data_IF_824598940807
#
_entry.id   IF_824598940807
#
_cell.length_a   1.000
_cell.length_b   1.000
_cell.length_c   1.000
_cell.angle_alpha   90.00
_cell.angle_beta   90.00
_cell.angle_gamma   90.00
#
_symmetry.space_group_name_H-M   'P 1'
#
loop_
_entity.id
_entity.type
_entity.pdbx_description
1 polymer ?
#
# COMPACT_ATOMS: atom_id res chain seq x y z
N UNK A 1 13.60 -0.41 -81.38
CA UNK A 1 14.00 0.43 -80.07
C UNK A 1 14.17 2.07 -80.40
N UNK A 2 13.74 2.18 -81.76
CA UNK A 2 13.33 3.79 -82.30
C UNK A 2 12.35 4.33 -82.11
N UNK A 3 10.96 3.37 -81.79
CA UNK A 3 9.64 4.30 -81.50
C UNK A 3 9.48 5.21 -80.18
N UNK A 4 9.68 4.63 -78.99
CA UNK A 4 9.72 5.29 -78.05
C UNK A 4 10.01 5.84 -77.32
N UNK A 5 11.23 6.74 -78.10
CA UNK A 5 12.09 7.80 -77.80
C UNK A 5 11.29 9.21 -78.62
N UNK A 6 10.91 9.17 -79.19
CA UNK A 6 9.92 9.95 -80.66
C UNK A 6 9.06 10.22 -79.85
N UNK A 7 7.88 9.67 -79.38
CA UNK A 7 6.98 10.00 -78.31
C UNK A 7 6.54 10.93 -77.47
N UNK A 8 8.36 10.59 -76.79
CA UNK A 8 9.09 11.12 -75.41
C UNK A 8 9.44 12.70 -75.96
N UNK A 9 10.12 13.24 -77.01
CA UNK A 9 10.40 14.02 -77.50
C UNK A 9 9.19 14.66 -78.44
N UNK A 10 7.99 14.59 -78.49
CA UNK A 10 7.14 15.10 -79.23
C UNK A 10 6.16 15.52 -78.11
N UNK A 11 6.07 14.63 -76.72
CA UNK A 11 5.23 15.26 -75.69
C UNK A 11 5.94 16.34 -75.28
N UNK A 12 7.48 16.15 -74.77
CA UNK A 12 8.13 17.29 -74.47
C UNK A 12 8.07 18.52 -75.28
N UNK A 13 8.23 18.28 -76.51
CA UNK A 13 7.92 19.82 -77.79
C UNK A 13 6.56 19.91 -77.07
N UNK A 14 5.28 19.46 -77.49
CA UNK A 14 3.83 19.95 -76.47
C UNK A 14 3.93 20.56 -75.43
N UNK A 15 4.73 19.93 -74.82
CA UNK A 15 4.69 20.48 -73.03
C UNK A 15 5.40 21.80 -73.37
N UNK A 16 6.67 22.03 -73.74
CA UNK A 16 7.41 23.06 -73.69
C UNK A 16 6.41 24.25 -74.40
N UNK A 17 5.75 23.69 -75.77
CA UNK A 17 4.89 25.15 -76.35
C UNK A 17 3.59 25.19 -75.48
N UNK A 18 3.17 24.42 -74.55
CA UNK A 18 2.19 25.03 -73.35
C UNK A 18 2.57 25.41 -72.54
N UNK A 19 3.85 25.59 -71.83
CA UNK A 19 4.64 26.44 -70.91
C UNK A 19 4.73 27.41 -71.21
N UNK A 20 4.93 27.63 -73.17
CA UNK A 20 5.38 28.65 -73.79
C UNK A 20 4.35 29.57 -73.90
N UNK A 21 3.39 29.23 -73.74
CA UNK A 21 2.01 29.98 -74.60
C UNK A 21 0.86 29.92 -73.15
N UNK A 22 1.88 29.67 -72.15
CA UNK A 22 0.98 29.68 -70.66
C UNK A 22 0.47 31.40 -70.24
N UNK A 23 -0.74 31.83 -70.25
CA UNK A 23 -1.13 33.07 -69.72
C UNK A 23 -2.42 33.28 -68.41
N UNK A 24 -2.30 33.22 -67.36
CA UNK A 24 -2.89 33.07 -66.39
C UNK A 24 -3.84 34.85 -66.55
N UNK A 25 -3.45 35.59 -67.20
CA UNK A 25 -4.16 36.87 -67.21
C UNK A 25 -5.37 36.68 -68.65
N UNK A 26 -6.66 37.20 -68.20
CA UNK A 26 -7.74 37.27 -69.17
C UNK A 26 -7.15 38.63 -70.20
N UNK A 27 -7.65 38.56 -71.20
CA UNK A 27 -7.42 39.73 -72.06
C UNK A 27 -8.17 40.92 -71.87
N UNK A 28 -8.00 41.33 -71.18
CA UNK A 28 -8.63 43.03 -70.51
C UNK A 28 -7.16 44.07 -70.93
N UNK A 29 -7.67 45.16 -71.66
CA UNK A 29 -6.89 46.07 -71.92
C UNK A 29 -5.51 46.53 -71.48
N UNK A 30 -5.21 46.55 -70.13
CA UNK A 30 -4.35 47.19 -69.38
C UNK A 30 -2.64 46.95 -69.18
N UNK A 31 -2.48 45.73 -69.91
CA UNK A 31 -1.56 45.25 -69.98
C UNK A 31 -0.99 44.88 -71.10
N UNK A 32 0.43 44.29 -71.69
CA UNK A 32 1.34 44.46 -72.42
C UNK A 32 1.24 42.58 -72.58
N UNK A 33 1.13 42.23 -73.70
CA UNK A 33 1.63 40.72 -73.81
C UNK A 33 2.92 39.70 -73.01
N UNK A 34 3.63 40.57 -73.26
CA UNK A 34 4.54 40.35 -72.74
C UNK A 34 4.66 40.58 -70.95
N UNK A 35 4.56 40.98 -70.22
CA UNK A 35 4.00 41.57 -68.89
C UNK A 35 3.52 40.67 -68.69
N UNK A 36 2.14 40.08 -69.18
CA UNK A 36 1.42 39.12 -68.63
C UNK A 36 2.30 37.62 -68.42
N UNK A 37 2.88 37.11 -69.71
CA UNK A 37 3.55 36.02 -69.90
C UNK A 37 4.98 36.25 -68.75
N UNK A 38 5.33 37.44 -68.84
CA UNK A 38 6.71 37.29 -67.40
C UNK A 38 6.02 36.71 -66.12
N UNK A 39 4.79 37.67 -65.92
CA UNK A 39 4.54 38.07 -64.34
C UNK A 39 3.69 36.10 -64.18
N UNK A 40 3.03 35.71 -65.54
CA UNK A 40 2.60 34.47 -65.04
C UNK A 40 3.71 32.71 -65.26
N UNK A 41 5.03 33.14 -65.32
CA UNK A 41 6.22 32.34 -65.04
C UNK A 41 6.94 32.70 -63.62
N UNK A 42 6.77 34.01 -63.45
CA UNK A 42 7.43 34.20 -61.62
C UNK A 42 6.09 33.92 -61.17
N UNK A 43 4.95 33.93 -60.99
CA UNK A 43 3.80 32.94 -60.08
C UNK A 43 4.37 31.40 -60.43
N UNK A 44 4.32 30.80 -61.66
CA UNK A 44 4.46 29.11 -61.43
C UNK A 44 5.84 28.98 -60.68
N UNK A 45 7.11 29.84 -61.22
CA UNK A 45 8.18 29.36 -60.22
C UNK A 45 8.19 29.81 -58.96
N UNK A 46 7.65 30.61 -58.43
CA UNK A 46 7.35 30.86 -56.94
C UNK A 46 6.71 29.79 -56.25
N UNK A 47 5.62 29.39 -56.59
CA UNK A 47 4.14 28.24 -56.81
C UNK A 47 4.94 27.10 -56.52
N UNK A 48 5.96 26.69 -57.45
CA UNK A 48 6.49 25.31 -57.43
C UNK A 48 7.72 25.95 -56.20
N UNK A 49 8.92 26.56 -55.96
CA UNK A 49 9.20 26.44 -55.06
C UNK A 49 8.89 26.84 -53.50
N UNK A 50 7.76 26.95 -53.07
CA UNK A 50 7.01 27.13 -52.34
C UNK A 50 6.26 26.21 -51.60
N UNK A 51 6.04 25.50 -53.01
CA UNK A 51 5.29 24.09 -52.91
C UNK A 51 6.55 22.36 -52.31
N UNK A 52 7.60 22.86 -53.14
CA UNK A 52 8.75 22.22 -52.63
C UNK A 52 9.13 22.51 -50.76
N UNK A 53 9.25 23.24 -50.53
CA UNK A 53 9.88 23.53 -49.67
C UNK A 53 8.75 23.39 -48.26
N UNK A 54 7.44 23.58 -48.57
CA UNK A 54 6.22 22.80 -47.97
C UNK A 54 6.51 21.50 -47.38
N UNK A 55 6.48 21.14 -48.68
CA UNK A 55 6.56 19.54 -48.79
C UNK A 55 7.61 18.96 -47.68
N UNK A 56 8.93 19.53 -48.47
CA UNK A 56 10.04 19.12 -47.75
C UNK A 56 9.75 19.16 -46.00
N UNK A 57 9.50 20.27 -45.70
CA UNK A 57 8.85 20.71 -44.39
C UNK A 57 7.89 19.52 -43.06
N UNK A 58 7.05 19.52 -44.18
CA UNK A 58 5.77 18.23 -43.77
C UNK A 58 6.58 17.20 -43.86
N UNK A 59 7.30 16.80 -44.51
CA UNK A 59 8.01 15.30 -44.62
C UNK A 59 9.00 15.25 -43.50
N UNK A 60 10.00 16.14 -42.87
CA UNK A 60 10.76 16.39 -42.08
C UNK A 60 9.99 16.32 -40.68
N UNK A 61 9.12 17.40 -40.13
CA UNK A 61 8.76 17.59 -39.18
C UNK A 61 7.62 16.57 -38.64
N UNK A 62 7.60 15.78 -37.55
CA UNK A 62 6.47 15.50 -36.97
C UNK A 62 5.53 15.96 -36.54
N UNK A 63 3.95 15.90 -37.18
CA UNK A 63 2.80 16.66 -36.30
C UNK A 63 2.36 15.59 -35.04
N UNK A 64 2.05 16.03 -34.13
CA UNK A 64 1.65 15.50 -32.90
C UNK A 64 0.15 15.48 -32.96
N UNK A 65 -0.77 14.27 -33.20
CA UNK A 65 -1.94 14.36 -33.18
C UNK A 65 -2.84 13.73 -32.25
N UNK A 66 -3.77 14.76 -31.09
CA UNK A 66 -4.77 14.08 -30.22
C UNK A 66 -5.64 13.64 -30.77
N UNK A 67 -5.95 12.37 -29.74
CA UNK A 67 -7.13 11.49 -30.25
C UNK A 67 -8.11 11.40 -28.48
N UNK A 68 -9.13 11.42 -28.88
CA UNK A 68 -10.30 11.35 -27.45
C UNK A 68 -10.72 10.43 -27.50
N UNK A 69 -10.83 9.63 -26.53
CA UNK A 69 -12.02 8.59 -26.47
C UNK A 69 -13.35 8.95 -25.15
N UNK A 70 -14.02 8.66 -25.75
CA UNK A 70 -15.15 8.86 -24.67
C UNK A 70 -15.26 7.43 -23.72
N UNK A 71 -15.79 7.33 -22.53
CA UNK A 71 -16.11 6.45 -21.96
C UNK A 71 -15.46 4.95 -21.83
N UNK A 72 -14.16 5.24 -22.05
CA UNK A 72 -13.41 3.97 -22.44
C UNK A 72 -13.47 2.64 -20.56
N UNK A 73 -13.46 0.79 -21.58
CA UNK A 73 -14.04 0.31 -20.65
C UNK A 73 -12.44 0.11 -19.65
N UNK A 74 -12.39 -0.57 -18.77
CA UNK A 74 -10.71 -0.77 -18.44
C UNK A 74 -9.77 -1.22 -19.11
N UNK A 75 -10.63 -2.58 -19.57
CA UNK A 75 -9.68 -3.36 -20.88
C UNK A 75 -9.26 -2.29 -21.65
N UNK A 76 -9.81 -1.36 -22.59
CA UNK A 76 -9.69 -0.78 -23.10
C UNK A 76 -8.57 0.41 -23.12
N UNK A 77 -8.93 1.04 -21.56
CA UNK A 77 -7.72 1.64 -21.02
C UNK A 77 -6.15 1.14 -20.42
N UNK A 78 -6.42 -0.15 -20.56
CA UNK A 78 -5.02 -0.80 -20.17
C UNK A 78 -4.67 -0.52 -21.15
N UNK A 79 -4.95 -1.18 -22.67
CA UNK A 79 -4.13 -1.63 -23.68
C UNK A 79 -4.14 -0.16 -24.68
N UNK A 80 -4.63 1.29 -24.26
CA UNK A 80 -5.00 2.22 -25.17
C UNK A 80 -3.21 2.60 -23.82
N UNK A 81 -3.00 2.32 -22.57
CA UNK A 81 -2.46 2.91 -21.61
C UNK A 81 -0.96 1.93 -21.96
N UNK A 82 -0.97 0.59 -22.46
CA UNK A 82 0.24 0.02 -22.88
C UNK A 82 1.10 0.60 -24.18
N UNK A 83 -0.44 1.13 -24.86
CA UNK A 83 0.72 1.62 -26.77
C UNK A 83 0.71 3.04 -26.14
N UNK A 84 0.44 3.78 -25.16
CA UNK A 84 0.54 5.19 -25.35
C UNK A 84 1.26 5.83 -23.84
N UNK A 85 1.86 4.63 -22.94
CA UNK A 85 2.39 5.05 -21.58
C UNK A 85 2.69 6.63 -21.41
N UNK A 86 3.29 7.43 -22.23
CA UNK A 86 3.89 8.66 -22.00
C UNK A 86 2.70 9.96 -22.30
N UNK A 87 1.78 9.49 -23.42
CA UNK A 87 0.85 10.61 -23.36
C UNK A 87 -0.74 10.01 -23.20
N UNK A 88 -0.79 8.89 -22.95
CA UNK A 88 -2.69 9.07 -22.32
C UNK A 88 -2.54 9.53 -21.26
N UNK A 89 -4.03 10.55 -20.81
CA UNK A 89 -4.58 11.02 -19.63
C UNK A 89 -5.93 10.66 -19.33
N UNK A 90 -6.30 10.12 -18.62
CA UNK A 90 -7.46 10.05 -18.55
C UNK A 90 -8.41 10.50 -17.07
N UNK A 91 -9.39 11.30 -17.08
CA UNK A 91 -9.37 11.97 -15.74
C UNK A 91 -10.22 11.46 -15.02
N UNK A 92 -10.53 11.39 -14.14
CA UNK A 92 -11.54 10.31 -13.25
C UNK A 92 -12.46 11.77 -13.20
N UNK A 93 -13.60 10.83 -13.07
CA UNK A 93 -14.80 11.54 -12.31
C UNK A 93 -15.11 12.07 -10.80
N UNK A 94 -15.06 10.82 -10.26
CA UNK A 94 -14.65 11.06 -8.33
C UNK A 94 -12.89 10.38 -8.14
N UNK A 95 -12.25 11.50 -7.82
CA UNK A 95 -10.98 12.02 -7.65
C UNK A 95 -10.97 10.70 -6.32
N UNK A 96 -11.81 11.24 -5.33
CA UNK A 96 -11.51 10.81 -3.97
C UNK A 96 -12.18 9.40 -3.73
N UNK A 97 -11.86 8.29 -3.11
CA UNK A 97 -12.54 7.23 -3.08
C UNK A 97 -12.35 6.42 -1.47
N UNK A 98 -13.01 5.90 -0.90
CA UNK A 98 -13.06 5.27 0.65
C UNK A 98 -12.06 4.20 0.77
N UNK A 99 -11.52 3.92 1.16
CA UNK A 99 -10.43 2.66 1.40
C UNK A 99 -11.64 1.41 1.79
N UNK A 100 -12.45 1.53 2.29
CA UNK A 100 -13.86 0.60 2.60
C UNK A 100 -14.25 0.08 1.03
N UNK A 101 -14.18 0.63 0.03
CA UNK A 101 -14.87 0.71 -0.98
C UNK A 101 -13.64 -0.17 -2.47
N UNK A 102 -12.65 -0.24 -1.29
CA UNK A 102 -11.25 -0.47 -2.36
C UNK A 102 -10.32 -1.97 -1.65
N UNK A 103 -10.42 -1.81 -0.73
CA UNK A 103 -10.19 -3.08 0.30
C UNK A 103 -11.61 -3.99 1.23
N UNK A 104 -10.95 -5.32 1.11
CA UNK A 104 -11.60 -6.12 1.88
C UNK A 104 -10.58 -6.27 2.69
N UNK A 105 -10.67 -6.84 4.35
CA UNK A 105 -9.62 -7.62 4.99
C UNK A 105 -10.81 -8.73 5.98
N UNK A 106 -10.22 -9.77 5.87
CA UNK A 106 -11.11 -10.94 7.02
C UNK A 106 -9.49 -11.24 7.79
N UNK A 107 -9.82 -11.28 9.10
CA UNK A 107 -7.97 -11.43 9.61
C UNK A 107 -8.34 -12.41 10.10
N UNK A 108 -7.65 -13.74 10.26
CA UNK A 108 -7.18 -14.79 10.77
C UNK A 108 -6.21 -14.68 12.15
N UNK A 109 -7.40 -15.27 13.51
CA UNK A 109 -6.14 -14.76 14.61
C UNK A 109 -5.76 -16.61 14.68
N UNK A 110 -4.85 -16.53 16.06
CA UNK A 110 -4.17 -17.63 16.12
C UNK A 110 -5.01 -18.81 17.00
N UNK A 111 -5.25 -19.74 16.62
CA UNK A 111 -6.16 -21.07 17.27
C UNK A 111 -6.36 -20.93 18.95
N UNK A 112 -5.45 -20.55 19.81
CA UNK A 112 -5.94 -20.09 20.67
C UNK A 112 -6.68 -19.09 21.44
N UNK A 113 -6.72 -18.33 20.46
CA UNK A 113 -8.03 -17.17 20.35
C UNK A 113 -9.63 -18.03 19.93
N UNK A 114 -9.53 -18.63 19.62
CA UNK A 114 -10.86 -20.00 19.64
C UNK A 114 -11.01 -20.67 20.00
N UNK A 115 -10.19 -21.30 20.89
CA UNK A 115 -9.53 -22.72 21.67
C UNK A 115 -10.79 -22.42 22.92
N UNK A 116 -10.65 -23.66 23.32
CA UNK A 116 -11.73 -23.58 25.02
C UNK A 116 -10.78 -23.26 26.18
N UNK A 117 -9.18 -22.43 25.85
CA UNK A 117 -8.38 -22.32 26.79
C UNK A 117 -8.40 -20.59 26.97
N UNK A 118 -9.37 -19.73 26.69
CA UNK A 118 -9.79 -19.03 26.59
C UNK A 118 -11.36 -18.94 27.22
N UNK A 119 -12.00 -19.88 27.22
CA UNK A 119 -13.36 -19.84 27.79
C UNK A 119 -13.31 -19.34 29.18
N UNK A 120 -14.12 -18.96 29.85
CA UNK A 120 -15.00 -19.11 31.46
C UNK A 120 -14.63 -20.37 32.11
N UNK A 121 -15.52 -21.22 31.70
CA UNK A 121 -15.42 -22.37 32.04
C UNK A 121 -14.44 -22.63 32.70
N UNK A 122 -13.10 -23.07 31.62
CA UNK A 122 -12.05 -23.34 31.78
C UNK A 122 -11.13 -22.79 32.74
N UNK A 123 -10.99 -21.48 32.42
CA UNK A 123 -10.07 -20.68 33.55
C UNK A 123 -10.79 -20.79 35.21
N UNK A 124 -12.17 -21.16 35.09
CA UNK A 124 -12.60 -20.80 36.72
C UNK A 124 -12.72 -22.41 37.14
N UNK A 125 -12.87 -23.04 35.99
CA UNK A 125 -12.51 -24.80 36.56
C UNK A 125 -11.00 -24.88 37.02
N UNK A 126 -10.06 -24.32 36.62
CA UNK A 126 -8.80 -23.77 37.71
C UNK A 126 -8.26 -23.57 38.63
N UNK A 127 -9.59 -22.30 39.72
CA UNK A 127 -10.04 -21.72 40.61
C UNK A 127 -9.38 -22.68 41.76
N UNK A 128 -9.20 -22.20 42.48
CA UNK A 128 -9.19 -22.62 44.19
C UNK A 128 -8.65 -21.64 45.11
N UNK A 129 -9.32 -21.70 45.60
CA UNK A 129 -9.56 -21.11 47.07
C UNK A 129 -8.67 -20.98 48.07
N UNK A 130 -8.03 -22.08 48.03
CA UNK A 130 -7.18 -22.68 48.74
C UNK A 130 -5.49 -22.21 48.14
N UNK A 131 -5.12 -21.20 47.42
CA UNK A 131 -4.21 -20.57 46.40
C UNK A 131 -2.88 -20.42 47.26
N UNK A 132 -3.41 -19.41 48.67
CA UNK A 132 -2.30 -19.16 49.76
C UNK A 132 -1.67 -20.30 49.99
N UNK A 133 -2.08 -21.41 49.93
CA UNK A 133 -0.82 -22.78 50.45
C UNK A 133 -0.07 -23.59 49.31
N UNK A 134 -0.60 -22.95 48.16
CA UNK A 134 0.73 -23.52 47.36
C UNK A 134 1.90 -22.87 47.19
N UNK A 135 2.96 -23.58 46.80
CA UNK A 135 3.95 -23.32 46.20
C UNK A 135 4.57 -22.37 45.41
N UNK A 136 5.18 -21.21 45.35
CA UNK A 136 5.46 -20.27 44.74
C UNK A 136 5.41 -20.67 42.93
N UNK A 137 6.39 -22.02 42.50
CA UNK A 137 6.10 -22.31 41.28
C UNK A 137 4.90 -22.84 41.18
N UNK A 138 4.09 -23.49 42.05
CA UNK A 138 3.12 -24.31 41.42
C UNK A 138 2.21 -23.55 40.43
N UNK A 139 1.79 -24.44 39.10
CA UNK A 139 0.64 -24.16 38.28
C UNK A 139 -0.66 -23.37 39.16
N UNK A 140 -1.19 -24.91 39.88
CA UNK A 140 -2.33 -24.48 40.50
C UNK A 140 -2.50 -22.72 41.18
N UNK A 141 -1.36 -22.60 41.51
CA UNK A 141 -1.20 -20.75 41.86
C UNK A 141 -1.68 -19.41 40.76
N UNK A 142 -1.43 -19.98 39.76
CA UNK A 142 -1.33 -19.03 38.42
C UNK A 142 -2.70 -19.31 37.31
N UNK A 143 -2.55 -20.72 37.12
CA UNK A 143 -3.17 -20.91 36.11
C UNK A 143 -4.35 -19.96 35.61
N UNK A 144 -5.43 -20.03 36.33
CA UNK A 144 -6.58 -19.16 36.35
C UNK A 144 -6.70 -17.80 35.72
N UNK A 145 -5.98 -17.26 37.24
CA UNK A 145 -5.39 -15.51 36.16
C UNK A 145 -4.53 -15.81 35.20
N UNK A 146 -3.77 -16.47 34.26
CA UNK A 146 -3.11 -16.29 33.54
C UNK A 146 -4.06 -17.17 32.02
N UNK A 147 -4.88 -18.03 32.17
CA UNK A 147 -5.91 -17.97 31.02
C UNK A 147 -6.62 -17.17 31.36
N UNK A 148 -7.53 -16.39 32.01
CA UNK A 148 -7.95 -15.19 31.96
C UNK A 148 -7.10 -13.84 31.12
N UNK A 149 -5.72 -13.94 31.79
CA UNK A 149 -4.80 -13.21 31.01
C UNK A 149 -4.77 -13.02 29.52
N UNK A 150 -5.07 -14.54 28.94
CA UNK A 150 -4.61 -15.10 27.83
C UNK A 150 -5.98 -15.20 26.71
N UNK A 151 -7.26 -14.99 27.34
CA UNK A 151 -8.87 -14.74 26.91
C UNK A 151 -8.51 -12.78 26.68
N UNK A 152 -7.85 -11.81 27.69
CA UNK A 152 -7.57 -10.63 27.84
C UNK A 152 -6.83 -9.98 26.66
N UNK A 153 -5.83 -10.78 26.25
CA UNK A 153 -4.61 -10.77 25.06
C UNK A 153 -5.50 -11.12 23.89
N UNK A 154 -6.16 -12.38 23.56
CA UNK A 154 -6.38 -12.37 22.69
C UNK A 154 -7.95 -11.50 22.35
N UNK A 155 -8.38 -11.23 23.03
CA UNK A 155 -9.70 -9.80 22.88
C UNK A 155 -8.88 -8.33 22.59
N UNK A 156 -8.16 -8.24 23.40
CA UNK A 156 -7.44 -6.57 23.02
C UNK A 156 -6.82 -6.43 21.60
N UNK A 157 -6.14 -7.67 21.17
CA UNK A 157 -5.34 -8.44 19.85
C UNK A 157 -6.39 -7.70 18.68
N UNK A 158 -7.51 -8.55 19.06
CA UNK A 158 -8.70 -8.63 17.90
C UNK A 158 -9.35 -7.23 18.21
N UNK A 159 -9.99 -6.33 18.57
CA UNK A 159 -10.73 -5.22 19.04
C UNK A 159 -9.57 -3.94 18.60
N UNK A 160 -8.23 -4.24 18.57
CA UNK A 160 -6.97 -3.12 18.18
C UNK A 160 -7.11 -3.49 16.54
N UNK A 161 -7.58 -4.65 15.89
CA UNK A 161 -6.89 -4.78 14.60
C UNK A 161 -8.60 -4.41 13.92
N UNK A 162 -9.67 -4.66 14.79
CA UNK A 162 -11.31 -4.08 13.86
C UNK A 162 -10.92 -2.80 14.05
N UNK A 163 -10.25 -1.74 15.03
CA UNK A 163 -10.66 -0.39 15.25
C UNK A 163 -9.70 0.03 14.54
N UNK A 164 -8.22 -0.72 14.22
CA UNK A 164 -7.30 0.25 12.98
C UNK A 164 -8.70 -0.15 11.80
N UNK A 165 -8.61 -1.15 11.31
CA UNK A 165 -9.51 -1.08 10.38
C UNK A 165 -10.70 -0.58 9.95
N UNK A 166 -11.48 0.20 11.14
CA UNK A 166 -12.66 0.92 11.04
C UNK A 166 -12.02 2.44 10.41
N UNK A 167 -10.70 2.65 11.70
CA UNK A 167 -10.34 4.39 10.99
C UNK A 167 -9.68 4.00 9.68
N UNK A 168 -9.13 2.96 8.75
CA UNK A 168 -8.71 2.94 7.60
C UNK A 168 -9.53 2.94 6.84
N UNK A 169 -10.42 2.16 6.82
CA UNK A 169 -11.98 2.61 6.09
C UNK A 169 -12.79 3.70 5.62
N UNK A 170 -12.44 4.55 7.18
CA UNK A 170 -12.29 6.00 7.15
C UNK A 170 -11.65 6.96 6.19
N UNK A 171 -10.39 6.38 6.06
CA UNK A 171 -9.68 7.28 5.36
C UNK A 171 -10.06 7.39 3.84
N UNK A 172 -9.29 7.84 2.93
CA UNK A 172 -9.38 7.98 0.97
C UNK A 172 -8.33 7.88 0.53
N UNK A 173 -8.15 7.45 -0.43
CA UNK A 173 -7.14 7.15 -1.64
C UNK A 173 -7.36 8.30 -2.59
N UNK A 174 -7.11 8.92 -3.13
CA UNK A 174 -7.24 10.20 -3.70
C UNK A 174 -6.12 9.70 -4.85
N UNK A 175 -6.91 10.10 -6.17
CA UNK A 175 -5.93 10.05 -7.66
C UNK A 175 -7.07 10.27 -9.01
N UNK A 176 -6.74 11.70 -9.20
CA UNK A 176 -7.18 13.11 -10.30
C UNK A 176 -7.20 11.79 -11.68
N UNK A 177 -6.39 10.95 -12.14
CA UNK A 177 -6.42 10.04 -12.94
C UNK A 177 -6.30 8.71 -13.23
N UNK A 178 -6.90 8.30 -13.79
CA UNK A 178 -7.19 6.72 -14.11
C UNK A 178 -5.86 6.17 -14.09
N UNK A 179 -5.63 4.84 -12.99
CA UNK A 179 -4.33 4.43 -12.71
C UNK A 179 -4.13 3.10 -13.49
N UNK A 180 -3.13 2.68 -14.32
CA UNK A 180 -3.05 1.40 -14.93
C UNK A 180 -3.19 0.55 -13.81
N UNK A 181 -3.56 -1.06 -13.83
CA UNK A 181 -3.33 -1.86 -12.76
C UNK A 181 -2.63 -2.51 -12.21
N UNK A 182 -1.73 -2.21 -12.73
CA UNK A 182 0.19 -2.25 -11.83
C UNK A 182 0.43 -1.47 -11.28
N UNK A 183 0.07 -0.25 -11.50
CA UNK A 183 0.82 1.06 -10.79
C UNK A 183 -0.57 1.08 -9.22
N UNK A 184 -2.13 0.49 -9.83
CA UNK A 184 -2.79 0.64 -8.94
C UNK A 184 -2.89 -0.86 -7.71
N UNK A 185 -1.95 -1.84 -8.28
CA UNK A 185 -2.15 -2.55 -7.29
C UNK A 185 -0.99 -2.22 -6.39
N UNK A 186 0.60 -1.94 -7.04
CA UNK A 186 1.66 -1.49 -6.20
C UNK A 186 1.38 -0.67 -5.16
N UNK A 187 0.73 0.53 -5.44
CA UNK A 187 0.11 1.57 -4.12
C UNK A 187 -0.83 0.81 -3.49
N UNK A 188 -1.67 -0.33 -3.76
CA UNK A 188 -2.40 -0.97 -2.67
C UNK A 188 -1.65 -1.75 -1.74
N UNK A 189 -0.59 -2.60 -2.56
CA UNK A 189 0.25 -3.50 -1.92
C UNK A 189 0.91 -2.23 -1.30
N UNK A 190 1.97 -1.40 -1.01
CA UNK A 190 2.53 -0.21 -0.24
C UNK A 190 1.55 0.06 1.22
N UNK A 191 0.32 0.64 0.79
CA UNK A 191 -0.44 1.16 1.46
C UNK A 191 -1.10 -0.12 2.85
N UNK A 192 -1.47 -1.17 2.10
CA UNK A 192 -1.67 -2.67 3.34
C UNK A 192 0.10 -2.55 3.95
N UNK A 193 1.31 -2.53 3.03
CA UNK A 193 2.33 -2.64 4.43
C UNK A 193 2.63 -1.67 5.44
N UNK A 194 2.04 -0.59 5.03
CA UNK A 194 2.26 0.86 5.63
C UNK A 194 1.17 0.43 6.92
N UNK A 195 0.00 0.07 6.83
CA UNK A 195 -1.37 -0.40 7.88
C UNK A 195 -0.77 -1.39 8.45
N UNK A 196 -0.40 -2.60 8.03
CA UNK A 196 -0.03 -3.52 9.24
C UNK A 196 1.03 -3.43 9.60
N UNK A 197 2.59 -2.38 9.28
CA UNK A 197 3.17 -1.93 10.10
C UNK A 197 3.20 -0.89 10.93
N UNK A 198 2.31 -0.11 10.95
CA UNK A 198 1.70 1.25 11.96
C UNK A 198 0.96 0.29 13.10
N UNK A 199 -0.46 -0.56 12.63
CA UNK A 199 -0.89 -1.68 13.66
C UNK A 199 -0.24 -2.19 14.84
N UNK A 200 0.56 -3.13 13.93
CA UNK A 200 1.32 -3.78 14.82
C UNK A 200 2.84 -2.81 15.79
N UNK A 201 3.26 -1.69 15.22
CA UNK A 201 3.82 -1.11 15.77
C UNK A 201 3.66 0.02 17.05
N UNK A 202 2.24 0.00 16.43
CA UNK A 202 1.24 1.32 17.60
C UNK A 202 0.91 0.04 19.16
N UNK A 203 0.72 -1.31 18.56
CA UNK A 203 0.39 -1.94 19.71
C UNK A 203 1.23 -2.72 20.06
N UNK A 204 2.57 -2.70 19.84
CA UNK A 204 4.08 -3.19 20.78
C UNK A 204 4.49 -1.49 21.64
N UNK A 205 4.22 -0.53 21.58
CA UNK A 205 4.52 0.50 22.25
C UNK A 205 3.54 0.82 23.12
N UNK A 206 2.37 0.23 22.82
CA UNK A 206 1.09 0.23 24.11
C UNK A 206 1.56 -0.64 25.09
N UNK A 207 1.81 -2.12 24.42
CA UNK A 207 2.26 -3.51 25.45
C UNK A 207 3.61 -2.80 26.24
N UNK A 208 4.58 -2.46 26.08
CA UNK A 208 5.53 -1.74 26.29
C UNK A 208 5.42 -0.50 27.38
N UNK A 209 4.68 0.07 27.32
CA UNK A 209 4.23 1.44 28.11
C UNK A 209 3.42 0.99 29.50
N UNK A 210 2.51 -0.39 29.29
CA UNK A 210 1.60 -1.00 30.06
C UNK A 210 2.66 -1.75 31.12
N UNK A 211 3.81 -2.40 30.22
CA UNK A 211 4.51 -2.85 30.97
C UNK A 211 5.43 -2.46 31.34
N UNK A 212 6.07 -1.47 31.41
CA UNK A 212 7.05 -0.57 32.13
C UNK A 212 5.89 -0.18 33.48
N UNK A 213 5.26 0.10 33.16
CA UNK A 213 3.36 1.06 34.10
C UNK A 213 3.93 -0.09 35.33
N UNK A 214 3.88 -1.64 35.27
CA UNK A 214 3.15 -2.21 35.66
C UNK A 214 4.56 -2.70 36.54
N UNK A 215 6.22 -2.29 36.11
CA UNK A 215 7.04 -2.52 36.42
C UNK A 215 7.85 -1.63 37.60
N UNK A 216 7.36 -0.23 36.87
CA UNK A 216 7.91 0.90 38.08
C UNK A 216 6.94 0.88 39.62
N UNK A 217 5.87 1.01 38.77
CA UNK A 217 4.59 0.95 39.79
C UNK A 217 4.30 -0.11 41.14
N UNK A 218 5.00 -1.13 40.66
CA UNK A 218 4.99 -2.74 41.53
C UNK A 218 3.95 -3.09 41.94
N UNK A 219 2.30 -2.81 41.22
CA UNK A 219 1.05 -3.37 41.99
C UNK A 219 1.56 -4.59 42.55
N UNK A 220 0.87 -4.50 43.69
CA UNK A 220 0.44 -6.20 44.15
C UNK A 220 -0.45 -6.53 43.53
N UNK A 221 -0.22 -7.67 42.93
CA UNK A 221 -0.77 -8.54 42.08
C UNK A 221 -2.41 -9.07 43.40
N UNK A 222 -2.86 -9.48 42.94
CA UNK A 222 -4.13 -9.78 43.29
C UNK A 222 -3.68 -11.66 43.77
N UNK A 223 -3.13 -12.18 43.35
CA UNK A 223 -2.70 -13.52 44.11
C UNK A 223 -1.60 -13.44 44.58
N UNK A 224 -1.45 -12.19 45.00
CA UNK A 224 0.39 -12.09 45.78
C UNK A 224 1.51 -12.86 45.39
N UNK A 225 1.88 -12.79 44.36
CA UNK A 225 2.74 -13.75 43.28
C UNK A 225 4.15 -12.97 43.20
N UNK A 226 3.91 -11.43 43.44
CA UNK A 226 5.04 -10.39 43.85
C UNK A 226 5.03 -10.03 45.06
N UNK A 227 4.19 -9.61 45.99
CA UNK A 227 4.37 -9.41 47.31
C UNK A 227 3.27 -9.98 48.32
N UNK A 228 3.66 -11.19 49.29
CA UNK A 228 3.00 -11.35 50.29
C UNK A 228 2.46 -10.18 51.22
N UNK A 229 0.88 -10.42 52.22
CA UNK A 229 0.78 -9.65 53.44
C UNK A 229 0.69 -10.58 54.66
N UNK A 230 1.30 -10.30 55.62
CA UNK A 230 1.42 -10.59 56.74
C UNK A 230 0.77 -9.80 58.18
N UNK A 231 -0.05 -10.52 59.01
CA UNK A 231 -0.67 -9.89 60.12
C UNK A 231 0.82 -9.87 61.05
N UNK A 232 0.72 -8.92 61.64
CA UNK A 232 2.22 -8.96 62.95
C UNK A 232 1.28 -9.31 64.14
N UNK A 233 1.62 -10.27 64.64
CA UNK A 233 1.27 -10.92 65.87
C UNK A 233 0.89 -9.92 67.27
N UNK A 234 -0.42 -9.88 67.56
CA UNK A 234 -1.01 -8.87 68.43
C UNK A 234 -0.86 -7.54 68.58
N UNK A 235 -1.34 -7.43 67.00
CA UNK A 235 -1.85 -6.16 66.67
C UNK A 235 -2.66 -6.10 65.46
N UNK A 236 -3.55 -4.77 65.00
CA UNK A 236 -3.87 -4.78 63.83
C UNK A 236 -3.15 -4.49 62.71
N UNK A 237 -2.15 -4.44 62.65
CA UNK A 237 -1.28 -4.01 61.81
C UNK A 237 -0.51 -5.54 60.99
N UNK A 238 -0.99 -4.87 59.51
CA UNK A 238 -0.01 -5.76 58.41
C UNK A 238 1.06 -5.20 57.73
N UNK A 239 2.32 -6.55 57.63
CA UNK A 239 3.41 -6.16 56.68
C UNK A 239 3.51 -6.32 55.81
N UNK A 240 3.89 -5.79 54.09
CA UNK A 240 4.11 -5.96 53.37
C UNK A 240 5.40 -6.90 52.85
N UNK A 241 5.72 -7.93 52.24
CA UNK A 241 6.79 -8.34 52.20
C UNK A 241 7.28 -8.67 50.83
N UNK A 242 7.83 -8.38 49.60
CA UNK A 242 8.43 -8.75 48.42
C UNK A 242 8.46 -10.58 48.41
N UNK A 243 7.72 -11.12 47.49
CA UNK A 243 8.18 -12.36 47.15
C UNK A 243 9.70 -12.60 46.62
N UNK A 244 9.93 -14.10 46.79
CA UNK A 244 11.38 -14.69 46.77
C UNK A 244 10.95 -16.20 45.84
N UNK A 245 11.70 -16.23 44.92
CA UNK A 245 12.06 -17.30 44.04
C UNK A 245 13.45 -17.81 44.21
N UNK A 246 13.53 -19.08 43.80
CA UNK A 246 14.82 -19.75 44.12
C UNK A 246 15.59 -19.16 43.08
N UNK A 247 17.10 -18.85 42.61
CA UNK A 247 17.29 -18.69 41.13
C UNK A 247 17.75 -19.88 40.18
N UNK A 248 18.25 -20.66 41.24
CA UNK A 248 18.81 -22.07 40.43
C UNK A 248 17.38 -23.64 40.94
N UNK A 249 16.64 -23.79 40.58
CA UNK A 249 15.84 -25.21 40.56
C UNK A 249 16.14 -25.70 39.83
N UNK A 250 17.32 -26.68 40.28
CA UNK A 250 17.69 -28.43 40.05
C UNK A 250 16.29 -28.59 40.71
N UNK A 251 15.22 -29.35 40.01
CA UNK A 251 13.86 -29.57 40.27
C UNK A 251 13.58 -30.58 41.33
N UNK A 252 14.91 -31.17 41.74
CA UNK A 252 15.32 -32.38 42.41
C UNK A 252 15.90 -32.66 44.49
N UNK A 253 16.46 -31.09 44.12
CA UNK A 253 16.79 -30.94 45.55
C UNK A 253 16.53 -29.71 45.94
N UNK A 254 16.16 -29.71 47.20
CA UNK A 254 15.43 -28.30 48.57
C UNK A 254 16.73 -27.56 49.11
N UNK A 255 17.75 -27.90 48.48
CA UNK A 255 19.00 -27.00 49.16
C UNK A 255 19.05 -25.61 48.66
N UNK A 256 18.68 -24.68 48.75
CA UNK A 256 18.36 -23.39 48.86
C UNK A 256 20.34 -23.22 49.08
N UNK A 257 21.55 -23.10 48.18
CA UNK A 257 22.97 -22.60 48.84
C UNK A 257 22.65 -21.28 47.80
N UNK A 258 23.39 -20.31 48.44
CA UNK A 258 23.26 -18.87 48.55
C UNK A 258 23.07 -17.95 47.52
N UNK A 259 23.88 -18.44 46.19
CA UNK A 259 24.20 -17.96 45.26
C UNK A 259 23.08 -17.83 44.23
N UNK A 260 21.72 -17.30 44.24
CA UNK A 260 21.10 -16.44 43.78
C UNK A 260 19.71 -16.50 44.06
N UNK A 261 18.94 -15.38 44.53
CA UNK A 261 17.54 -15.07 45.19
C UNK A 261 16.80 -14.22 43.88
N UNK A 262 16.07 -14.37 43.52
CA UNK A 262 14.84 -13.69 43.27
C UNK A 262 14.10 -13.37 43.49
N UNK A 263 14.15 -11.29 43.89
CA UNK A 263 13.36 -10.79 44.49
C UNK A 263 12.15 -9.97 43.36
N UNK A 264 11.11 -9.96 43.66
CA UNK A 264 9.94 -8.74 43.29
C UNK A 264 10.11 -7.60 43.36
N UNK A 265 10.68 -7.34 44.54
CA UNK A 265 10.82 -6.05 44.74
C UNK A 265 11.92 -5.18 44.21
N UNK A 266 13.10 -6.00 43.00
CA UNK A 266 14.00 -5.91 42.51
C UNK A 266 13.98 -6.09 41.15
N UNK A 267 12.83 -7.08 40.73
CA UNK A 267 12.93 -7.10 38.91
C UNK A 267 11.64 -7.99 38.72
N UNK A 268 11.14 -7.76 38.08
CA UNK A 268 10.11 -8.65 38.03
C UNK A 268 9.75 -9.54 36.81
N UNK A 269 11.16 -9.63 35.82
CA UNK A 269 11.54 -11.03 35.29
C UNK A 269 11.84 -12.34 35.74
N UNK A 270 11.26 -12.43 37.13
CA UNK A 270 11.61 -13.66 37.78
C UNK A 270 10.72 -14.91 37.58
N UNK A 271 11.36 -15.60 36.40
CA UNK A 271 10.00 -16.58 35.54
C UNK A 271 10.49 -17.79 35.60
N UNK A 272 10.02 -18.56 35.88
CA UNK A 272 10.53 -20.42 35.76
C UNK A 272 9.42 -20.97 35.73
N UNK A 273 9.48 -22.92 35.07
CA UNK A 273 8.91 -23.35 34.69
C UNK A 273 7.71 -23.52 35.87
N UNK A 274 6.33 -23.59 35.25
CA UNK A 274 5.48 -23.94 36.10
C UNK A 274 5.29 -25.79 36.58
N UNK A 275 5.34 -26.09 37.73
CA UNK A 275 5.11 -27.18 38.46
C UNK A 275 3.96 -27.70 39.10
N UNK A 276 3.55 -29.16 38.88
CA UNK A 276 2.11 -29.28 40.21
C UNK A 276 3.03 -29.94 41.24
N UNK A 277 3.05 -29.77 42.71
CA UNK A 277 4.16 -29.79 43.48
C UNK A 277 2.54 -30.90 44.48
N UNK A 278 3.43 -32.04 45.22
CA UNK A 278 2.62 -32.65 46.50
C UNK A 278 2.04 -31.36 47.24
N UNK A 279 0.72 -31.37 47.49
CA UNK A 279 0.19 -30.32 48.86
C UNK A 279 0.91 -30.70 49.93
N UNK A 280 1.79 -30.37 51.00
CA UNK A 280 3.10 -30.50 51.85
C UNK A 280 2.07 -28.76 52.37
N UNK A 281 1.27 -28.39 53.54
CA UNK A 281 0.96 -27.80 54.12
C UNK A 281 2.33 -26.85 54.59
N UNK A 282 1.76 -25.57 54.63
CA UNK A 282 2.12 -25.23 56.11
C UNK A 282 1.27 -23.77 56.10
N UNK A 283 0.47 -22.50 56.67
CA UNK A 283 0.46 -21.43 57.80
C UNK A 283 0.92 -21.37 59.19
N UNK A 284 1.26 -20.35 59.78
CA UNK A 284 1.29 -18.82 59.47
C UNK A 284 2.90 -18.31 59.13
N UNK A 285 3.67 -17.63 60.63
CA UNK A 285 3.86 -16.50 60.76
C UNK A 285 5.44 -16.23 61.45
N UNK A 286 6.27 -16.75 60.71
CA UNK A 286 7.62 -15.36 60.92
C UNK A 286 8.81 -15.83 60.25
N UNK A 287 9.17 -17.43 59.56
CA UNK A 287 10.19 -17.59 59.39
C UNK A 287 10.23 -18.21 58.18
N UNK A 288 11.03 -18.51 57.63
CA UNK A 288 11.29 -18.88 56.10
C UNK A 288 11.40 -20.65 56.24
N UNK A 289 10.20 -21.00 55.78
CA UNK A 289 10.10 -22.42 55.80
C UNK A 289 10.25 -23.09 54.66
N UNK A 290 10.77 -24.06 53.89
CA UNK A 290 11.50 -24.52 53.07
C UNK A 290 11.61 -26.19 53.70
N UNK A 291 10.61 -27.23 52.83
CA UNK A 291 10.45 -28.36 53.06
C UNK A 291 9.72 -28.80 51.66
N UNK A 292 10.49 -30.28 51.08
CA UNK A 292 10.42 -30.48 50.22
C UNK A 292 8.95 -30.56 49.74
N UNK A 293 8.45 -29.56 48.79
CA UNK A 293 7.60 -29.11 47.73
C UNK A 293 8.02 -30.67 46.41
N UNK A 294 7.92 -32.17 46.60
CA UNK A 294 7.87 -32.69 46.08
C UNK A 294 7.19 -32.37 44.29
N UNK A 295 7.57 -32.24 43.20
CA UNK A 295 7.54 -32.01 41.76
C UNK A 295 6.52 -32.87 41.32
N UNK A 296 5.59 -33.81 41.04
CA UNK A 296 4.64 -34.34 40.70
C UNK A 296 4.75 -34.15 39.00
N UNK A 297 4.47 -33.24 38.68
CA UNK A 297 4.59 -33.12 37.01
C UNK A 297 5.43 -31.85 37.01
N UNK A 298 5.80 -31.33 35.83
CA UNK A 298 6.27 -30.32 35.04
C UNK A 298 4.78 -30.27 34.19
N UNK A 299 4.65 -28.75 33.66
CA UNK A 299 3.85 -28.33 32.74
C UNK A 299 4.24 -27.53 31.58
N UNK A 300 4.93 -28.41 30.48
CA UNK A 300 5.55 -28.14 29.42
C UNK A 300 5.66 -26.64 28.91
N UNK A 301 6.08 -25.81 28.43
CA UNK A 301 6.07 -24.88 27.73
C UNK A 301 5.07 -23.65 28.70
N UNK A 302 4.89 -23.76 29.59
CA UNK A 302 4.34 -22.73 30.79
C UNK A 302 5.21 -22.52 32.07
N UNK A 303 4.75 -21.21 32.20
CA UNK A 303 5.91 -20.55 32.97
C UNK A 303 4.86 -19.45 33.70
N UNK A 304 5.68 -19.36 35.34
CA UNK A 304 5.32 -18.66 36.49
C UNK A 304 6.22 -17.74 37.14
N UNK A 305 5.77 -16.83 37.71
CA UNK A 305 7.04 -15.78 37.96
C UNK A 305 6.02 -14.63 39.46
N UNK A 306 7.36 -13.32 39.24
CA UNK A 306 6.44 -12.34 40.14
C UNK A 306 5.36 -11.82 39.24
N UNK A 307 5.05 -11.44 38.03
CA UNK A 307 3.77 -10.94 37.54
C UNK A 307 3.45 -11.93 36.50
N UNK A 308 1.83 -12.13 36.72
CA UNK A 308 1.41 -13.48 36.01
C UNK A 308 1.66 -12.86 34.60
N UNK A 309 1.22 -11.85 34.29
CA UNK A 309 1.44 -11.87 32.76
C UNK A 309 2.94 -11.34 32.19
N UNK A 310 3.67 -10.78 32.58
CA UNK A 310 5.14 -11.56 32.12
C UNK A 310 5.73 -12.78 31.83
N UNK A 311 4.67 -13.70 32.71
CA UNK A 311 5.30 -14.74 33.05
C UNK A 311 4.55 -15.56 32.24
N UNK A 312 3.00 -15.28 31.85
CA UNK A 312 2.54 -15.61 30.55
C UNK A 312 3.17 -15.15 29.30
N UNK A 313 3.66 -14.09 29.11
CA UNK A 313 3.98 -14.20 27.77
C UNK A 313 5.58 -14.60 27.54
N UNK A 314 5.86 -15.23 28.49
CA UNK A 314 6.92 -16.03 28.10
C UNK A 314 6.94 -17.49 28.27
N UNK A 315 5.46 -17.71 28.31
CA UNK A 315 5.00 -19.20 28.08
C UNK A 315 4.94 -19.69 26.09
N UNK A 316 5.40 -21.03 25.81
CA UNK A 316 5.24 -21.34 24.53
C UNK A 316 3.74 -22.31 24.24
N UNK A 317 2.88 -22.59 25.91
CA UNK A 317 2.03 -23.56 25.75
C UNK A 317 1.81 -24.79 25.44
N UNK A 318 3.00 -25.40 25.33
CA UNK A 318 4.00 -26.51 24.61
C UNK A 318 2.65 -27.79 25.16
N UNK A 319 2.92 -28.05 26.65
CA UNK A 319 1.58 -28.73 27.20
C UNK A 319 0.33 -28.88 26.29
N UNK A 320 -0.24 -27.75 26.12
CA UNK A 320 -1.88 -27.64 25.55
C UNK A 320 -2.01 -27.94 23.83
N UNK A 321 -0.82 -28.14 23.36
CA UNK A 321 -1.02 -28.40 21.82
C UNK A 321 -0.71 -30.61 22.19
N UNK A 322 -0.68 -31.15 23.22
CA UNK A 322 -0.51 -32.41 23.38
C UNK A 322 -1.53 -32.63 24.43
N UNK A 323 -2.15 -33.75 24.02
CA UNK A 323 -3.52 -33.81 24.57
C UNK A 323 -3.26 -34.90 25.79
N UNK A 324 -2.10 -35.97 25.99
CA UNK A 324 -1.68 -36.52 26.88
C UNK A 324 -1.11 -35.73 28.10
N UNK A 325 -0.35 -34.41 27.43
CA UNK A 325 -0.20 -33.75 28.97
C UNK A 325 -1.09 -32.95 29.45
N UNK A 326 -2.19 -32.56 28.50
CA UNK A 326 -3.58 -31.77 28.98
C UNK A 326 -3.85 -32.42 29.77
N UNK A 327 -4.33 -34.01 29.45
CA UNK A 327 -4.91 -35.07 30.25
C UNK A 327 -4.47 -34.71 31.59
N UNK A 328 -2.95 -35.19 31.48
CA UNK A 328 -2.40 -35.26 33.13
C UNK A 328 -2.31 -33.62 34.11
N UNK A 329 -2.35 -32.51 33.38
CA UNK A 329 -2.97 -31.08 33.67
C UNK A 329 -4.51 -31.14 34.42
N UNK A 330 -5.34 -31.53 33.55
CA UNK A 330 -6.50 -31.58 34.16
C UNK A 330 -6.65 -32.75 35.39
N UNK A 331 -6.23 -33.75 35.21
CA UNK A 331 -6.26 -34.85 36.52
C UNK A 331 -5.57 -34.39 37.50
N UNK A 332 -4.29 -33.85 38.09
CA UNK A 332 -3.71 -33.37 38.89
C UNK A 332 -4.28 -31.75 39.32
N UNK A 333 -5.25 -31.16 38.64
CA UNK A 333 -6.10 -29.95 39.10
C UNK A 333 -7.24 -29.99 39.56
N UNK A 334 -8.00 -31.22 38.72
CA UNK A 334 -9.60 -31.32 39.38
C UNK A 334 -10.41 -30.79 38.17
N UNK A 335 -9.56 -29.67 37.49
CA UNK A 335 -10.30 -29.02 35.99
C UNK A 335 -11.30 -29.98 35.22
N UNK A 336 -11.97 -29.48 34.21
CA UNK A 336 -13.02 -29.84 33.67
C UNK A 336 -12.44 -30.53 32.53
N UNK A 337 -13.26 -31.88 32.04
CA UNK A 337 -12.51 -32.64 30.84
C UNK A 337 -13.06 -32.25 29.77
N UNK A 338 -13.79 -31.26 29.82
CA UNK A 338 -14.58 -30.88 28.22
C UNK A 338 -13.45 -30.24 27.62
N UNK A 339 -11.98 -29.68 28.11
CA UNK A 339 -10.99 -28.78 27.06
C UNK A 339 -10.40 -29.92 26.40
N UNK A 340 -9.93 -29.22 25.31
CA UNK A 340 -9.50 -30.26 24.57
C UNK A 340 -7.96 -29.34 24.04
N UNK A 341 -7.18 -30.56 23.70
CA UNK A 341 -5.65 -29.90 22.95
C UNK A 341 -5.80 -28.94 21.81
N UNK A 342 -4.91 -27.94 21.86
CA UNK A 342 -4.75 -26.83 20.63
C UNK A 342 -4.55 -27.96 19.11
N UNK A 343 -4.57 -28.06 17.86
CA UNK A 343 -4.33 -28.58 17.17
C UNK A 343 -2.63 -28.23 16.21
N UNK A 344 -1.94 -29.27 16.27
CA UNK A 344 -0.43 -29.01 16.11
C UNK A 344 -0.39 -29.41 14.35
N UNK A 345 -1.35 -29.77 13.93
CA UNK A 345 -1.53 -30.23 12.54
C UNK A 345 -2.59 -28.74 11.81
N UNK A 346 -2.83 -27.79 12.43
CA UNK A 346 -2.99 -26.60 11.82
C UNK A 346 -2.00 -25.69 11.34
N UNK A 347 -2.23 -25.52 10.06
CA UNK A 347 -1.19 -24.26 9.64
C UNK A 347 -0.78 -23.34 10.70
N UNK A 348 -0.17 -22.93 10.83
CA UNK A 348 0.20 -21.92 11.93
C UNK A 348 1.31 -21.23 11.76
N UNK A 349 1.67 -19.98 11.21
CA UNK A 349 2.90 -19.40 11.07
C UNK A 349 3.73 -19.03 11.97
N UNK A 350 3.35 -19.83 13.73
CA UNK A 350 4.04 -20.31 14.55
C UNK A 350 4.39 -21.57 14.91
N UNK A 351 5.09 -21.93 15.52
CA UNK A 351 5.99 -23.17 16.01
C UNK A 351 5.44 -23.26 17.45
N UNK A 352 4.91 -24.33 17.87
CA UNK A 352 4.30 -24.26 19.04
C UNK A 352 4.94 -24.09 19.92
N UNK A 353 6.75 -24.43 20.06
CA UNK A 353 7.81 -23.38 21.12
C UNK A 353 7.87 -22.22 20.85
N UNK A 354 7.22 -21.15 20.31
CA UNK A 354 7.15 -20.06 20.11
C UNK A 354 6.81 -19.22 21.45
N UNK A 355 7.24 -18.64 21.71
CA UNK A 355 6.71 -17.93 23.23
C UNK A 355 5.49 -17.00 23.05
N UNK A 356 4.69 -16.49 23.79
CA UNK A 356 2.89 -15.86 23.75
C UNK A 356 3.41 -14.18 23.81
N UNK A 357 4.53 -13.78 23.80
CA UNK A 357 4.96 -12.37 24.12
C UNK A 357 4.95 -12.28 21.99
N UNK A 358 6.02 -13.24 21.27
CA UNK A 358 6.21 -13.24 20.17
C UNK A 358 4.57 -12.68 19.31
N UNK A 359 3.80 -14.04 19.40
CA UNK A 359 2.24 -13.73 19.27
C UNK A 359 1.64 -12.99 19.54
N UNK A 360 1.78 -12.49 20.74
CA UNK A 360 1.05 -10.94 21.20
C UNK A 360 1.44 -9.89 20.53
N UNK A 361 2.60 -9.53 20.37
CA UNK A 361 3.40 -8.56 19.49
C UNK A 361 3.68 -8.62 17.62
N UNK A 362 2.28 -10.06 17.39
CA UNK A 362 2.39 -9.90 16.56
C UNK A 362 0.41 -9.97 16.22
N UNK A 363 -0.25 -9.31 16.87
CA UNK A 363 -1.66 -8.88 17.57
C UNK A 363 -2.33 -10.36 17.58
N UNK A 364 -1.94 -11.30 17.60
CA UNK A 364 -2.24 -12.98 18.19
C UNK A 364 -2.68 -13.21 16.38
N UNK A 365 -2.42 -12.53 15.49
CA UNK A 365 -2.90 -12.49 14.64
C UNK A 365 -1.64 -14.14 13.72
N UNK A 366 -2.63 -14.71 12.94
CA UNK A 366 -1.85 -15.55 11.74
C UNK A 366 -2.02 -15.26 10.57
N UNK A 367 -3.07 -14.62 9.54
CA UNK A 367 -2.93 -14.04 8.02
C UNK A 367 -3.85 -13.05 8.22
N UNK A 368 -3.38 -12.19 6.97
CA UNK A 368 -4.55 -11.34 6.57
C UNK A 368 -4.37 -11.60 5.27
N UNK A 369 -6.08 -12.27 5.60
CA UNK A 369 -6.68 -12.65 4.22
C UNK A 369 -7.16 -11.42 3.92
N UNK A 370 -6.82 -10.57 2.81
CA UNK A 370 -7.18 -9.36 1.99
C UNK A 370 -7.44 -9.32 0.72
N UNK A 371 -8.40 -8.77 0.12
CA UNK A 371 -8.33 -8.53 -1.54
C UNK A 371 -8.72 -7.14 -1.70
N UNK A 372 -7.90 -6.59 -3.31
CA UNK A 372 -8.54 -5.42 -3.53
C UNK A 372 -9.13 -5.40 -4.83
N UNK A 373 -9.98 -4.72 -4.86
CA UNK A 373 -10.50 -4.59 -6.55
C UNK A 373 -10.34 -3.26 -7.29
N UNK A 374 -9.43 -3.93 -8.24
CA UNK A 374 -9.57 -2.70 -9.57
C UNK A 374 -10.39 -2.54 -10.20
N UNK A 375 -11.56 -3.08 -10.63
CA UNK A 375 -12.70 -2.89 -11.40
C UNK A 375 -13.39 -2.00 -10.55
N UNK A 376 -13.88 -2.27 -9.25
CA UNK A 376 -14.10 -1.38 -8.20
C UNK A 376 -13.85 -0.37 -8.15
N UNK A 377 -12.73 0.13 -8.32
CA UNK A 377 -11.41 1.58 -8.32
C UNK A 377 -11.80 2.05 -9.73
N UNK A 378 -11.83 1.15 -11.32
CA UNK A 378 -11.92 1.97 -11.95
C UNK A 378 -13.51 2.26 -12.48
N UNK A 379 -14.65 1.70 -11.79
CA UNK A 379 -15.67 1.81 -11.66
C UNK A 379 -16.43 3.30 -10.89
N UNK A 380 -15.78 3.81 -9.63
CA UNK A 380 -15.81 4.92 -9.32
C UNK A 380 -14.72 5.96 -9.43
N UNK A 381 -13.39 5.80 -10.11
CA UNK A 381 -12.92 6.80 -10.77
C UNK A 381 -13.84 7.49 -12.26
N UNK A 382 -14.76 5.89 -13.20
CA UNK A 382 -15.12 6.64 -13.88
C UNK A 382 -14.71 7.35 -14.61
N UNK A 383 -13.55 7.39 -15.12
CA UNK A 383 -12.71 8.06 -16.50
C UNK A 383 -14.28 8.69 -17.85
N UNK A 384 -14.20 9.87 -17.73
CA UNK A 384 -15.51 10.34 -19.03
C UNK A 384 -14.87 10.49 -20.49
N UNK A 385 -13.25 10.95 -20.13
CA UNK A 385 -11.96 10.62 -21.71
C UNK A 385 -10.99 10.61 -21.24
N UNK A 386 -10.75 9.58 -21.84
CA UNK A 386 -9.29 9.67 -22.46
C UNK A 386 -8.72 10.28 -23.62
N UNK A 387 -7.81 11.75 -23.61
CA UNK A 387 -6.60 11.80 -24.20
C UNK A 387 -5.97 10.79 -24.38
N UNK A 388 -5.06 10.81 -25.68
CA UNK A 388 -3.47 10.16 -26.08
C UNK A 388 -3.28 11.11 -27.13
N UNK A 389 -1.71 11.32 -27.44
CA UNK A 389 -0.80 12.10 -28.65
C UNK A 389 0.01 11.33 -28.78
N UNK A 390 0.17 11.06 -30.43
CA UNK A 390 1.08 10.39 -31.15
C UNK A 390 1.45 11.16 -32.41
N UNK A 391 3.14 11.36 -32.38
CA UNK A 391 3.20 11.51 -33.47
C UNK A 391 3.58 11.14 -34.75
N UNK A 392 3.02 11.46 -36.04
CA UNK A 392 2.72 11.33 -37.53
C UNK A 392 3.61 11.88 -38.50
N UNK A 393 3.87 11.89 -39.25
CA UNK A 393 4.60 12.45 -40.48
C UNK A 393 3.77 12.30 -41.56
N UNK A 394 4.02 13.45 -42.50
CA UNK A 394 2.78 13.42 -43.45
C UNK A 394 1.15 13.30 -43.42
N UNK A 395 0.31 14.60 -42.79
CA UNK A 395 -0.46 14.48 -42.84
C UNK A 395 -1.51 15.29 -43.83
N UNK A 396 -2.14 14.57 -45.01
CA UNK A 396 -2.70 15.06 -46.30
C UNK A 396 -3.26 15.96 -46.19
N UNK A 397 -4.18 16.48 -44.94
CA UNK A 397 -5.26 17.36 -45.02
C UNK A 397 -4.27 18.86 -44.71
N UNK A 398 -3.11 18.75 -44.28
CA UNK A 398 -2.83 20.23 -43.77
C UNK A 398 -1.91 20.82 -44.99
N UNK A 399 -1.38 19.69 -45.59
CA UNK A 399 -0.85 19.38 -47.19
C UNK A 399 -1.86 20.38 -48.49
N UNK A 400 -2.85 19.92 -48.48
CA UNK A 400 -3.85 20.49 -48.78
C UNK A 400 -4.33 21.89 -48.63
N UNK A 401 -4.55 22.30 -47.13
CA UNK A 401 -4.74 23.34 -46.56
C UNK A 401 -3.66 24.90 -46.68
N UNK A 402 -2.49 24.51 -46.57
CA UNK A 402 -1.15 25.11 -47.15
C UNK A 402 -1.21 25.59 -48.82
N UNK A 403 -1.67 24.69 -49.27
CA UNK A 403 -1.73 24.55 -50.82
C UNK A 403 -2.52 25.55 -51.29
N UNK A 404 -3.79 25.38 -50.73
CA UNK A 404 -5.18 26.42 -50.74
C UNK A 404 -4.61 27.94 -50.32
N UNK A 405 -4.59 28.12 -49.03
CA UNK A 405 -4.03 29.22 -48.97
C UNK A 405 -2.33 30.01 -49.38
N UNK A 406 -1.89 29.31 -50.37
CA UNK A 406 -0.57 29.77 -50.56
C UNK A 406 -1.13 30.13 -52.21
N UNK A 407 -1.71 29.14 -53.00
CA UNK A 407 -2.14 29.67 -54.27
C UNK A 407 -3.41 30.85 -54.32
N UNK A 408 -4.05 31.20 -53.26
CA UNK A 408 -5.25 32.61 -52.57
C UNK A 408 -3.73 33.74 -51.76
N UNK A 409 -2.81 33.17 -51.63
CA UNK A 409 -1.78 33.81 -51.37
C UNK A 409 -0.70 34.78 -52.33
N UNK A 410 -0.15 34.08 -52.97
CA UNK A 410 0.30 34.25 -54.43
C UNK A 410 -0.51 34.92 -55.46
N UNK A 411 -1.70 34.52 -55.62
CA UNK A 411 -2.43 35.78 -56.40
C UNK A 411 -2.79 37.57 -56.09
N UNK A 412 -2.93 37.50 -55.14
CA UNK A 412 -2.61 38.75 -54.24
C UNK A 412 -1.24 39.60 -54.91
N UNK A 413 -0.21 38.94 -54.56
CA UNK A 413 0.97 40.05 -55.31
C UNK A 413 0.91 40.43 -56.05
N UNK A 414 0.33 39.69 -57.51
CA UNK A 414 0.51 39.97 -58.50
C UNK A 414 -0.83 40.90 -59.28
N UNK A 415 -1.57 41.36 -58.36
CA UNK A 415 -2.69 42.45 -58.80
C UNK A 415 -1.77 43.83 -58.00
N UNK A 416 -0.92 43.26 -56.65
CA UNK A 416 -0.39 44.77 -56.29
C UNK A 416 0.65 45.03 -56.90
N UNK A 417 1.57 44.13 -57.76
CA UNK A 417 2.79 44.74 -58.06
C UNK A 417 2.31 45.38 -59.58
N UNK A 418 1.61 45.31 -60.28
CA UNK A 418 0.71 46.08 -61.06
C UNK A 418 0.61 47.47 -60.69
N UNK A 419 -0.26 47.29 -59.21
CA UNK A 419 -0.31 49.39 -58.67
C UNK A 419 0.59 49.67 -59.13
N UNK A 420 1.74 49.28 -58.33
CA UNK A 420 3.13 49.48 -58.29
C UNK A 420 3.84 50.14 -59.22
N UNK A 421 4.01 49.36 -60.40
CA UNK A 421 4.72 49.81 -61.98
C UNK A 421 3.66 50.46 -62.47
N UNK A 422 2.45 50.75 -62.37
CA UNK A 422 1.32 51.69 -62.93
C UNK A 422 1.95 53.21 -62.47
N UNK A 423 1.90 53.17 -60.80
CA UNK A 423 2.17 54.37 -60.37
C UNK A 423 3.49 55.56 -60.69
N UNK A 424 4.45 54.11 -61.00
CA UNK A 424 6.23 54.72 -61.31
C UNK A 424 6.10 55.03 -62.67
N UNK A 425 5.24 54.57 -63.60
CA UNK A 425 4.89 54.95 -64.89
C UNK A 425 3.96 56.49 -64.72
N UNK A 426 3.24 56.18 -64.11
CA UNK A 426 2.32 57.81 -64.77
C UNK A 426 3.12 58.70 -63.98
N UNK A 427 3.88 58.70 -62.81
CA UNK A 427 5.02 59.62 -62.29
C UNK A 427 5.29 59.86 -62.88
N UNK A 428 6.62 58.99 -64.42
CA UNK A 428 7.47 59.01 -65.35
C UNK A 428 6.99 60.56 -66.08
N UNK A 429 5.24 59.78 -66.78
CA UNK A 429 4.54 60.41 -67.67
C UNK A 429 4.02 61.73 -67.34
N UNK A 430 3.89 62.37 -66.38
CA UNK A 430 3.55 63.56 -65.39
C UNK A 430 4.73 64.14 -65.43
N UNK A 431 5.92 64.42 -64.83
CA UNK A 431 7.45 64.47 -65.02
C UNK A 431 7.39 65.18 -66.53
N UNK A 432 7.39 63.86 -67.83
CA UNK A 432 7.56 64.38 -69.16
C UNK A 432 6.41 65.62 -69.68
N UNK A 433 5.59 65.42 -69.11
CA UNK A 433 4.26 66.11 -69.55
C UNK A 433 4.54 67.83 -69.24
N UNK A 434 4.99 67.60 -68.00
CA UNK A 434 5.65 69.11 -67.33
C UNK A 434 6.70 69.88 -67.40
N UNK A 435 7.81 68.84 -68.44
CA UNK A 435 8.62 69.49 -69.35
C UNK A 435 8.44 69.95 -70.43
N UNK A 436 7.13 69.52 -70.95
CA UNK A 436 6.81 70.10 -72.75
C UNK A 436 6.57 71.53 -72.72
N UNK A 437 5.34 71.50 -71.25
CA UNK A 437 5.04 72.71 -70.88
C UNK A 437 5.60 74.18 -70.36
N UNK A 438 6.74 73.86 -70.84
CA UNK A 438 7.84 74.93 -69.84
C UNK A 438 8.75 75.54 -71.25
N UNK A 439 8.42 75.20 -72.40
CA UNK A 439 8.84 75.61 -73.64
C UNK A 439 7.67 76.28 -74.36
#
# INVERSE_FOLDING_TARGET
MATTANIGIQYQNRLMHLIKTLNFYDTDNELSLFEQLLSTRVYVVSLLITLFITISFASIIPQTRLITVSLPSPNNFEKLADSYRSTIICHCSQATMYHKELFSFNPQFHQVCSSNLIDEEWFSSLFNTLTNNYYPLDFRLMASAQFQILSLLCRISRQTIYDALSDFYTTSFFSARALTRAVYNDYMITLFQQFNTTTLTNHRIYNNFISSIIDEHRFISALRTNFYTRSIPDSDKYETFPAIYPKNVNLTQSSFISNGICRCDQTSSCIYPAGIYNQSKVIIPNEVFIHDASLQFVVPGFQVGCVPQNALLQSTLECFYNQSCLDIVIKLTGALPTVRALNMSNFSRFDPTTTLSIIFDQLMLESWHNSTDFVAYFRICAPKTCTYSYKQRFYIIYIITVVTSLVGGLSMPAFIYNLKLKNELLLILIYLKLTEMKT
#
